data_IF_232069995577
#
_entry.id   IF_232069995577
#
_cell.length_a   1.000
_cell.length_b   1.000
_cell.length_c   1.000
_cell.angle_alpha   90.00
_cell.angle_beta   90.00
_cell.angle_gamma   90.00
#
_symmetry.space_group_name_H-M   'P 1'
#
loop_
_entity.id
_entity.type
_entity.pdbx_description
1 polymer ?
#
# COMPACT_ATOMS: atom_id res chain seq x y z
N UNK A 1 5.25 -41.27 25.13
CA UNK A 1 5.10 -39.90 25.60
C UNK A 1 4.15 -39.15 23.71
N UNK A 2 5.76 -39.11 23.13
CA UNK A 2 5.70 -38.70 21.70
C UNK A 2 4.34 -38.76 21.12
N UNK A 3 3.96 -40.55 20.93
CA UNK A 3 2.90 -41.35 20.36
C UNK A 3 1.66 -40.89 20.46
N UNK A 4 1.50 -40.48 22.10
CA UNK A 4 0.16 -39.57 22.99
C UNK A 4 0.22 -38.56 22.37
N UNK A 5 0.76 -37.48 22.13
CA UNK A 5 1.26 -36.65 21.37
C UNK A 5 0.79 -36.20 20.01
N UNK A 6 1.35 -37.47 19.34
CA UNK A 6 1.01 -37.54 17.70
C UNK A 6 -0.33 -37.77 17.54
N UNK A 7 -1.01 -38.54 18.30
CA UNK A 7 -2.62 -38.92 17.88
C UNK A 7 -3.35 -38.05 18.20
N UNK A 8 -3.16 -37.21 19.25
CA UNK A 8 -3.88 -35.97 19.79
C UNK A 8 -3.47 -34.68 18.62
N UNK A 9 -2.59 -34.27 18.18
CA UNK A 9 -2.74 -34.01 16.76
C UNK A 9 -2.96 -34.26 15.59
N UNK A 10 -3.01 -35.48 15.48
CA UNK A 10 -3.84 -35.89 14.06
C UNK A 10 -4.89 -36.14 14.25
N UNK A 11 -5.31 -36.05 15.62
CA UNK A 11 -6.99 -36.15 16.12
C UNK A 11 -7.73 -34.28 15.89
N UNK A 12 -6.86 -33.42 15.98
CA UNK A 12 -6.88 -31.97 15.95
C UNK A 12 -6.92 -31.36 14.18
N UNK A 13 -5.70 -31.94 13.95
CA UNK A 13 -5.73 -31.50 13.02
C UNK A 13 -5.61 -32.37 11.41
N UNK A 14 -7.03 -32.90 11.25
CA UNK A 14 -7.29 -33.51 10.03
C UNK A 14 -7.05 -32.73 8.69
N UNK A 15 -5.86 -34.07 7.69
CA UNK A 15 -5.52 -33.29 6.95
C UNK A 15 -4.44 -32.97 6.83
N UNK A 16 -3.26 -32.47 7.52
CA UNK A 16 -2.01 -32.29 8.13
C UNK A 16 -0.92 -33.60 7.92
N UNK A 17 -0.49 -33.21 7.43
CA UNK A 17 0.91 -34.60 7.07
C UNK A 17 1.09 -35.69 8.12
N UNK A 18 1.53 -36.75 8.20
CA UNK A 18 1.75 -37.06 9.70
C UNK A 18 3.39 -36.57 10.22
N UNK A 19 3.77 -36.53 9.03
CA UNK A 19 5.57 -36.33 9.06
C UNK A 19 5.35 -34.81 9.75
N UNK A 20 5.03 -33.69 9.38
CA UNK A 20 5.10 -32.35 10.00
C UNK A 20 4.53 -33.17 11.40
N UNK A 21 2.97 -33.38 11.31
CA UNK A 21 2.81 -32.99 13.31
C UNK A 21 3.84 -34.58 14.07
N UNK A 22 4.31 -35.13 13.11
CA UNK A 22 5.64 -36.19 14.26
C UNK A 22 6.71 -35.04 14.79
N UNK A 23 7.18 -34.33 13.52
CA UNK A 23 7.70 -33.04 14.33
C UNK A 23 7.53 -32.70 15.92
N UNK A 24 6.43 -32.17 15.12
CA UNK A 24 5.86 -30.91 16.40
C UNK A 24 5.83 -32.09 17.88
N UNK A 25 5.20 -33.15 17.72
CA UNK A 25 5.20 -33.78 18.34
C UNK A 25 6.55 -34.35 19.45
N UNK A 26 7.16 -34.47 18.51
CA UNK A 26 8.62 -34.68 18.92
C UNK A 26 9.30 -33.75 20.19
N UNK A 27 8.81 -32.70 19.47
CA UNK A 27 9.69 -30.68 19.89
C UNK A 27 8.83 -31.03 21.44
N UNK A 28 7.40 -31.37 21.71
CA UNK A 28 6.48 -30.98 22.64
C UNK A 28 6.93 -32.27 23.93
N UNK A 29 6.93 -33.87 22.79
CA UNK A 29 7.81 -34.60 24.12
C UNK A 29 9.33 -34.85 24.84
N UNK A 30 9.99 -33.52 24.33
CA UNK A 30 10.97 -33.05 25.30
C UNK A 30 11.05 -32.14 26.65
N UNK A 31 9.52 -31.40 26.53
CA UNK A 31 8.99 -30.69 27.62
C UNK A 31 7.58 -31.45 28.67
N UNK A 32 6.89 -31.95 27.45
CA UNK A 32 5.66 -32.76 28.35
C UNK A 32 6.19 -33.93 28.68
N UNK A 33 6.00 -34.43 30.02
CA UNK A 33 6.26 -35.32 30.47
C UNK A 33 5.00 -36.36 30.81
N UNK A 34 3.90 -35.68 31.31
CA UNK A 34 2.18 -36.41 31.86
C UNK A 34 1.42 -36.34 30.43
N UNK A 35 0.77 -37.17 30.38
CA UNK A 35 -0.44 -37.17 29.48
C UNK A 35 -1.45 -36.11 29.96
N UNK A 36 -1.95 -35.71 30.74
CA UNK A 36 -2.91 -34.39 31.08
C UNK A 36 -2.31 -33.02 30.87
N UNK A 37 -1.00 -32.92 30.04
CA UNK A 37 -0.11 -32.00 30.05
C UNK A 37 -0.30 -31.71 28.56
N UNK A 38 -0.61 -32.69 27.77
CA UNK A 38 -0.87 -32.99 26.44
C UNK A 38 -1.39 -31.74 25.69
N UNK A 39 -2.76 -31.74 25.93
CA UNK A 39 -3.95 -30.96 25.54
C UNK A 39 -3.14 -28.96 25.93
N UNK A 40 -2.90 -28.35 27.01
CA UNK A 40 -2.24 -27.84 27.29
C UNK A 40 -1.10 -27.03 26.55
N UNK A 41 0.00 -28.38 26.09
CA UNK A 41 0.79 -27.86 25.85
C UNK A 41 0.92 -27.65 24.23
N UNK A 42 -0.39 -28.46 23.43
CA UNK A 42 -0.20 -28.39 21.86
C UNK A 42 -1.10 -27.44 21.78
N UNK A 43 -2.06 -26.63 22.50
CA UNK A 43 -2.67 -25.26 22.42
C UNK A 43 -1.95 -24.36 22.89
N UNK A 44 -0.68 -24.92 23.84
CA UNK A 44 0.01 -23.33 23.95
C UNK A 44 0.98 -23.24 23.01
N UNK A 45 1.12 -24.71 22.18
CA UNK A 45 2.26 -24.02 21.14
C UNK A 45 1.53 -23.39 19.59
N UNK A 46 -0.06 -23.57 19.31
CA UNK A 46 -0.53 -23.20 18.62
C UNK A 46 -0.88 -21.89 18.86
N UNK A 47 -1.16 -21.47 20.51
CA UNK A 47 -1.26 -20.46 20.41
C UNK A 47 0.17 -18.87 20.33
N UNK A 48 1.21 -19.75 20.67
CA UNK A 48 2.28 -19.18 20.87
C UNK A 48 3.48 -18.80 19.24
N UNK A 49 2.54 -19.87 18.20
CA UNK A 49 2.91 -20.26 17.12
C UNK A 49 2.68 -18.81 15.91
N UNK A 50 3.66 -18.08 15.84
CA UNK A 50 3.12 -17.08 14.62
C UNK A 50 2.55 -17.91 13.44
N UNK A 51 2.73 -19.25 12.75
CA UNK A 51 2.42 -19.64 11.80
C UNK A 51 1.70 -21.09 12.74
N UNK A 52 0.17 -21.21 11.59
CA UNK A 52 -0.40 -22.07 12.18
C UNK A 52 0.27 -23.41 11.54
N UNK A 53 0.09 -24.29 12.49
CA UNK A 53 0.13 -26.15 11.80
C UNK A 53 -0.03 -26.05 10.44
N UNK A 54 -1.64 -25.89 10.12
CA UNK A 54 -2.53 -26.26 8.90
C UNK A 54 -1.45 -25.05 7.54
N UNK A 55 -0.97 -24.02 8.22
CA UNK A 55 -0.05 -22.95 7.07
C UNK A 55 1.26 -23.46 7.04
N UNK A 56 1.97 -24.03 7.56
CA UNK A 56 3.17 -24.96 7.61
C UNK A 56 3.67 -25.75 7.07
N UNK A 57 2.48 -26.81 7.09
CA UNK A 57 2.11 -28.24 6.33
C UNK A 57 1.77 -27.45 4.74
N UNK A 58 0.73 -26.98 4.32
CA UNK A 58 0.73 -26.53 2.84
C UNK A 58 1.62 -25.53 2.22
N UNK A 59 2.18 -24.90 3.01
CA UNK A 59 3.41 -24.60 2.61
C UNK A 59 4.53 -25.55 2.29
N UNK A 60 4.67 -26.62 2.72
CA UNK A 60 5.96 -27.86 2.71
C UNK A 60 4.80 -28.42 1.72
N UNK A 61 3.97 -28.77 1.54
CA UNK A 61 3.15 -29.77 0.47
C UNK A 61 3.67 -29.08 -0.88
N UNK A 62 3.01 -27.68 -1.01
CA UNK A 62 3.08 -26.68 -2.20
C UNK A 62 4.64 -26.76 -2.65
N UNK A 63 5.38 -26.66 -2.20
CA UNK A 63 7.17 -26.63 -2.24
C UNK A 63 7.32 -28.26 -2.76
N UNK A 64 6.39 -29.28 -2.08
CA UNK A 64 6.70 -30.43 -2.59
C UNK A 64 6.21 -30.78 -3.89
N UNK A 65 5.10 -30.11 -4.65
CA UNK A 65 4.58 -30.19 -5.28
C UNK A 65 4.95 -29.76 -6.85
N UNK A 66 5.60 -28.43 -6.72
CA UNK A 66 6.25 -27.40 -7.01
C UNK A 66 7.39 -28.57 -8.06
N UNK A 67 8.23 -29.11 -6.64
CA UNK A 67 9.41 -30.18 -7.49
C UNK A 67 8.80 -31.18 -7.92
N UNK A 68 7.87 -31.49 -7.91
CA UNK A 68 7.31 -32.58 -8.65
C UNK A 68 6.56 -32.46 -10.02
N UNK A 69 6.27 -31.66 -9.97
CA UNK A 69 6.02 -30.65 -11.21
C UNK A 69 6.99 -30.09 -12.12
N UNK A 70 8.11 -29.51 -11.44
CA UNK A 70 9.04 -29.44 -12.32
C UNK A 70 9.87 -30.59 -12.89
N UNK A 71 10.16 -31.68 -12.22
CA UNK A 71 10.75 -32.57 -12.48
C UNK A 71 9.75 -33.71 -13.01
N UNK A 72 8.65 -33.60 -13.17
CA UNK A 72 8.19 -34.15 -14.12
C UNK A 72 8.11 -33.60 -15.66
N UNK A 73 8.17 -32.34 -15.41
CA UNK A 73 8.35 -31.23 -16.71
C UNK A 73 9.86 -31.34 -17.53
N UNK A 74 10.75 -31.85 -16.82
CA UNK A 74 11.66 -32.21 -17.33
C UNK A 74 11.86 -33.30 -17.80
N UNK A 75 10.96 -34.26 -17.14
CA UNK A 75 11.35 -35.77 -17.68
C UNK A 75 10.27 -35.90 -18.67
N UNK A 76 9.55 -35.54 -18.79
CA UNK A 76 8.64 -35.12 -19.96
C UNK A 76 9.03 -34.65 -21.33
N UNK A 77 10.10 -33.53 -21.02
CA UNK A 77 11.14 -32.89 -22.29
C UNK A 77 11.86 -33.23 -22.46
N UNK A 78 12.68 -34.33 -21.62
CA UNK A 78 13.53 -35.71 -21.88
C UNK A 78 13.35 -36.57 -22.59
N UNK A 79 12.03 -36.99 -22.51
CA UNK A 79 11.36 -38.27 -23.22
C UNK A 79 10.16 -38.18 -24.38
N UNK A 80 10.28 -37.02 -24.30
CA UNK A 80 9.44 -36.28 -25.99
C UNK A 80 10.33 -35.90 -26.74
N UNK A 81 11.82 -36.24 -26.09
CA UNK A 81 12.76 -36.24 -27.54
C UNK A 81 13.16 -37.65 -27.98
N UNK A 82 12.66 -38.46 -27.35
CA UNK A 82 12.87 -40.17 -27.18
C UNK A 82 11.92 -40.57 -27.88
N UNK A 83 10.56 -40.77 -28.70
CA UNK A 83 9.90 -41.46 -29.45
C UNK A 83 10.21 -41.35 -30.20
N UNK A 84 10.31 -42.52 -31.55
CA UNK A 84 10.54 -42.51 -32.30
C UNK A 84 9.66 -42.90 -33.73
N UNK A 85 8.35 -42.69 -32.69
CA UNK A 85 6.85 -43.16 -33.66
C UNK A 85 6.06 -41.97 -33.58
N UNK A 86 6.18 -40.89 -32.75
CA UNK A 86 5.07 -39.77 -33.26
C UNK A 86 5.36 -39.06 -34.46
N UNK A 87 4.12 -39.31 -35.34
CA UNK A 87 4.27 -38.48 -36.70
C UNK A 87 4.47 -37.22 -36.21
N UNK A 88 5.64 -36.47 -36.33
CA UNK A 88 5.71 -35.41 -36.50
C UNK A 88 4.84 -34.18 -36.76
N UNK A 89 3.96 -33.62 -35.56
CA UNK A 89 2.77 -32.79 -35.35
C UNK A 89 3.45 -31.81 -36.67
N UNK A 90 2.80 -32.27 -37.96
CA UNK A 90 2.81 -31.05 -38.91
C UNK A 90 3.77 -29.50 -38.63
N UNK A 91 4.61 -29.19 -38.96
CA UNK A 91 5.21 -28.20 -39.09
C UNK A 91 4.57 -27.38 -39.75
N UNK A 92 3.41 -26.23 -39.15
CA UNK A 92 2.48 -25.75 -40.13
C UNK A 92 3.78 -24.51 -40.11
N UNK A 93 4.27 -24.19 -41.61
CA UNK A 93 4.77 -23.21 -41.95
C UNK A 93 3.97 -21.72 -41.06
N UNK A 94 4.51 -21.42 -40.22
CA UNK A 94 3.60 -20.44 -39.07
C UNK A 94 5.29 -19.53 -39.10
N UNK A 95 5.52 -18.36 -39.88
CA UNK A 95 6.48 -17.56 -40.27
C UNK A 95 7.42 -17.49 -38.65
N UNK A 96 8.82 -17.73 -38.80
CA UNK A 96 9.58 -16.97 -37.52
C UNK A 96 9.40 -16.21 -37.05
N UNK A 97 8.47 -14.96 -37.59
CA UNK A 97 8.23 -13.67 -36.94
C UNK A 97 7.32 -13.29 -36.52
N UNK A 98 5.87 -14.77 -35.92
CA UNK A 98 4.83 -13.90 -35.02
C UNK A 98 4.98 -14.66 -33.10
N UNK A 99 4.95 -14.03 -32.54
CA UNK A 99 4.85 -14.47 -31.20
C UNK A 99 3.80 -15.49 -31.16
N UNK A 100 3.36 -16.80 -30.32
CA UNK A 100 2.14 -17.20 -30.50
C UNK A 100 1.42 -17.06 -29.09
N UNK A 101 -0.05 -17.23 -29.59
CA UNK A 101 -0.97 -16.35 -29.02
C UNK A 101 -1.14 -16.31 -27.50
N UNK A 102 -0.86 -17.23 -26.69
CA UNK A 102 -0.70 -17.63 -25.59
C UNK A 102 0.11 -16.31 -24.41
N UNK A 103 1.84 -16.09 -25.36
CA UNK A 103 2.89 -15.18 -25.52
C UNK A 103 2.22 -14.04 -25.71
N UNK A 104 1.72 -13.67 -26.51
CA UNK A 104 0.97 -12.31 -26.56
C UNK A 104 -0.43 -12.03 -25.33
N UNK A 105 -0.72 -13.02 -25.35
CA UNK A 105 -2.28 -13.09 -23.90
C UNK A 105 -0.90 -12.71 -22.27
N UNK A 106 -0.15 -13.71 -22.38
CA UNK A 106 0.81 -13.12 -21.50
C UNK A 106 1.10 -11.83 -21.05
N UNK A 107 2.25 -11.36 -22.68
CA UNK A 107 2.22 -10.00 -22.28
C UNK A 107 1.56 -8.47 -22.04
N UNK A 108 0.35 -8.64 -22.65
CA UNK A 108 -1.15 -8.10 -22.15
C UNK A 108 -1.23 -8.30 -20.86
N UNK A 109 -1.19 -9.33 -20.26
CA UNK A 109 -1.58 -9.73 -18.95
C UNK A 109 -0.64 -8.73 -17.85
N UNK A 110 0.53 -9.18 -18.00
CA UNK A 110 2.00 -8.26 -16.81
C UNK A 110 1.49 -6.84 -17.63
N UNK A 111 1.31 -6.50 -18.59
CA UNK A 111 1.30 -5.25 -19.61
C UNK A 111 0.43 -4.46 -18.31
N UNK A 112 -0.94 -4.86 -18.05
CA UNK A 112 -2.45 -4.15 -18.21
C UNK A 112 -2.20 -4.48 -16.19
N UNK A 113 -1.60 -5.43 -15.88
CA UNK A 113 -1.34 -5.59 -14.33
C UNK A 113 -0.33 -4.48 -13.73
N UNK A 114 0.94 -4.32 -14.29
CA UNK A 114 1.80 -3.29 -14.64
C UNK A 114 1.17 -1.48 -14.30
N UNK A 115 0.31 -1.58 -15.26
CA UNK A 115 -0.22 -0.17 -15.16
C UNK A 115 -1.14 -0.31 -13.92
N UNK A 116 -2.49 -1.42 -14.06
CA UNK A 116 -2.81 -1.44 -12.37
C UNK A 116 -2.33 -0.77 -11.02
N UNK A 117 -0.93 -1.61 -10.99
CA UNK A 117 0.00 -1.41 -9.71
C UNK A 117 0.54 -0.10 -9.99
N UNK A 118 1.05 0.73 -10.97
CA UNK A 118 1.25 2.20 -10.89
C UNK A 118 0.39 3.09 -10.56
N UNK A 119 -1.01 2.87 -11.41
CA UNK A 119 -2.27 3.60 -10.65
C UNK A 119 -2.61 3.45 -9.43
N UNK A 120 -2.57 1.94 -8.57
CA UNK A 120 -2.86 2.04 -7.31
C UNK A 120 -1.86 2.64 -6.53
N UNK A 121 -0.21 2.70 -6.56
CA UNK A 121 1.03 3.16 -6.33
C UNK A 121 0.58 4.82 -6.17
N UNK A 122 -0.10 5.41 -7.12
CA UNK A 122 -0.47 6.90 -7.11
C UNK A 122 -1.51 7.30 -6.54
N UNK A 123 -2.67 6.72 -6.42
CA UNK A 123 -3.52 6.94 -5.64
C UNK A 123 -3.53 6.68 -4.17
N UNK A 124 -2.40 5.68 -3.80
CA UNK A 124 -1.98 5.64 -2.36
C UNK A 124 -1.01 6.43 -2.12
N UNK A 125 -0.27 7.57 -2.65
CA UNK A 125 0.80 8.59 -2.72
C UNK A 125 -0.32 9.83 -2.32
N UNK A 126 -1.10 9.57 -3.71
CA UNK A 126 -2.47 10.89 -3.13
C UNK A 126 -3.13 10.99 -2.08
N UNK A 127 -3.46 9.98 -1.47
CA UNK A 127 -4.12 9.66 -0.15
C UNK A 127 -3.68 10.09 0.93
N UNK A 128 -2.50 9.72 1.10
CA UNK A 128 -0.95 10.35 2.11
C UNK A 128 -1.09 11.22 1.86
N UNK A 129 -0.78 12.22 0.88
CA UNK A 129 -0.30 13.57 0.66
C UNK A 129 -1.60 14.39 1.14
N UNK A 130 -2.86 14.14 0.69
CA UNK A 130 -4.22 14.92 1.67
C UNK A 130 -3.80 14.51 3.18
N UNK A 131 -4.16 13.39 3.91
CA UNK A 131 -3.52 13.17 4.76
C UNK A 131 -2.89 14.43 5.45
N UNK A 132 -1.50 13.96 5.05
CA UNK A 132 -0.82 14.97 5.76
C UNK A 132 -1.31 16.58 5.53
N UNK A 133 -1.33 16.43 3.98
CA UNK A 133 -1.90 18.72 3.59
C UNK A 133 -3.12 18.75 4.74
N UNK A 134 -4.01 17.85 4.74
CA UNK A 134 -5.37 17.93 5.78
C UNK A 134 -4.73 18.60 6.99
N UNK A 135 -3.81 17.84 7.98
CA UNK A 135 -3.15 17.58 9.25
C UNK A 135 -2.81 19.22 9.34
N UNK A 136 -1.87 19.61 8.40
CA UNK A 136 -2.01 20.73 8.08
C UNK A 136 -2.67 21.87 8.24
N UNK A 137 -3.96 21.87 8.11
CA UNK A 137 -5.10 22.28 7.78
C UNK A 137 -4.89 23.06 6.35
N UNK A 138 -4.07 22.17 5.34
CA UNK A 138 -4.69 22.52 3.76
C UNK A 138 -5.95 22.32 3.52
N UNK A 139 -6.96 22.46 2.60
CA UNK A 139 -8.46 21.72 2.36
C UNK A 139 -8.14 21.02 1.01
N UNK A 140 -8.84 19.76 1.38
CA UNK A 140 -8.62 18.33 0.59
C UNK A 140 -8.75 18.45 -0.70
N UNK A 141 -9.40 19.70 -1.44
CA UNK A 141 -9.57 20.16 -2.71
C UNK A 141 -8.50 21.18 -3.13
N UNK A 142 -7.10 21.27 -2.49
CA UNK A 142 -6.76 22.11 -2.93
C UNK A 142 -5.34 20.57 -3.37
N UNK A 143 -4.94 19.87 -2.13
CA UNK A 143 -3.96 18.73 -2.54
C UNK A 143 -5.08 17.66 -3.76
N UNK A 144 -5.82 17.16 -3.72
CA UNK A 144 -6.29 16.36 -4.62
C UNK A 144 -6.04 16.60 -6.28
N UNK A 145 -5.90 18.03 -6.13
CA UNK A 145 -5.21 18.49 -7.84
C UNK A 145 -3.79 18.18 -8.39
N UNK A 146 -2.89 17.53 -7.20
CA UNK A 146 -1.26 17.18 -7.13
C UNK A 146 -1.63 16.35 -7.97
N UNK A 147 -0.06 16.23 -8.94
CA UNK A 147 -0.37 15.18 -10.06
C UNK A 147 1.08 14.00 -9.33
N UNK A 148 1.02 12.73 -9.53
CA UNK A 148 1.82 11.90 -8.88
C UNK A 148 2.03 11.19 -10.23
N UNK A 149 3.83 11.75 -10.11
CA UNK A 149 4.42 11.20 -11.23
C UNK A 149 5.23 10.41 -10.55
N UNK A 150 6.26 9.87 -11.16
CA UNK A 150 7.93 8.69 -10.59
C UNK A 150 8.73 9.66 -10.12
N UNK A 151 9.11 10.82 -10.11
CA UNK A 151 9.41 11.56 -9.30
C UNK A 151 9.14 12.52 -8.07
N UNK A 152 7.77 12.01 -7.56
CA UNK A 152 7.18 12.33 -6.65
C UNK A 152 7.34 12.25 -5.46
N UNK A 153 8.09 13.65 -4.50
CA UNK A 153 8.35 13.49 -3.22
C UNK A 153 7.13 14.11 -2.51
N UNK A 154 6.78 13.26 -1.65
CA UNK A 154 5.61 13.38 -0.46
C UNK A 154 5.64 14.73 -0.13
N UNK A 155 7.60 14.83 0.76
CA UNK A 155 7.47 15.94 1.48
C UNK A 155 7.93 17.44 1.07
N UNK A 156 8.52 16.90 0.18
CA UNK A 156 8.58 18.72 -0.53
C UNK A 156 7.53 19.26 -1.47
N UNK A 157 6.31 18.14 -1.89
CA UNK A 157 5.49 18.26 -2.62
C UNK A 157 4.34 19.20 -1.29
N UNK A 158 4.40 18.51 -0.05
CA UNK A 158 3.72 19.16 0.97
C UNK A 158 4.38 20.82 1.36
N UNK A 159 5.52 20.15 1.48
CA UNK A 159 5.75 22.07 1.78
C UNK A 159 5.64 23.38 1.01
N UNK A 160 5.74 22.93 -0.39
CA UNK A 160 5.23 23.28 -1.62
C UNK A 160 3.23 24.02 -1.13
N UNK A 161 2.80 22.89 -1.10
CA UNK A 161 1.39 23.16 -0.75
C UNK A 161 1.20 24.24 0.81
N UNK A 162 1.77 23.62 1.27
CA UNK A 162 1.94 24.58 2.76
C UNK A 162 2.19 26.12 2.51
N UNK A 163 3.43 25.81 1.70
CA UNK A 163 3.65 27.97 1.50
C UNK A 163 2.38 28.30 0.76
N UNK A 164 2.58 27.98 -0.62
CA UNK A 164 1.35 28.31 -1.67
C UNK A 164 -0.11 28.38 -0.48
N UNK A 165 -0.23 27.64 0.14
CA UNK A 165 -1.72 27.78 0.63
C UNK A 165 -1.69 28.88 1.69
N UNK A 166 -0.54 29.26 2.65
CA UNK A 166 0.07 30.53 3.44
C UNK A 166 -0.25 31.55 2.92
N UNK A 167 0.37 31.62 1.60
CA UNK A 167 0.68 32.90 0.68
C UNK A 167 -1.07 33.20 0.26
N UNK A 168 -1.76 32.16 -0.48
CA UNK A 168 -3.67 32.51 -0.40
C UNK A 168 -4.24 32.93 0.62
N UNK A 169 -3.71 32.62 1.70
CA UNK A 169 -4.38 33.14 3.38
C UNK A 169 -4.09 34.55 3.31
N UNK A 170 -2.74 34.82 3.10
CA UNK A 170 -2.24 35.87 3.23
C UNK A 170 -2.97 37.38 2.35
N UNK A 171 -3.23 36.61 1.43
CA UNK A 171 -3.61 37.33 0.20
C UNK A 171 -5.23 37.54 0.59
N UNK A 172 -6.37 36.71 1.22
CA UNK A 172 -7.47 36.80 1.42
C UNK A 172 -7.29 37.55 2.37
N UNK A 173 -6.44 37.80 3.29
CA UNK A 173 -6.89 38.68 4.88
C UNK A 173 -6.39 40.21 4.12
N UNK A 174 -5.28 40.44 3.23
CA UNK A 174 -5.14 41.84 2.75
C UNK A 174 -5.99 42.08 1.10
N UNK A 175 -7.19 41.10 1.55
CA UNK A 175 -8.00 41.91 0.37
C UNK A 175 -8.89 42.94 0.88
N UNK A 176 -9.53 43.92 -0.02
CA UNK A 176 -9.89 44.78 0.21
C UNK A 176 -11.11 44.78 -0.58
N UNK A 177 -12.02 45.91 -0.40
CA UNK A 177 -13.11 45.92 -1.75
C UNK A 177 -12.73 47.41 -1.52
N UNK A 178 -12.81 47.28 -3.02
CA UNK A 178 -12.66 48.52 -3.80
C UNK A 178 -13.91 48.77 -4.92
N UNK A 179 -14.49 49.54 -4.91
CA UNK A 179 -15.69 49.51 -5.80
C UNK A 179 -16.61 48.21 -5.93
N UNK A 180 -17.29 47.70 -4.67
CA UNK A 180 -18.14 46.74 -5.52
C UNK A 180 -17.07 45.25 -5.60
N UNK A 181 -16.45 45.21 -5.87
CA UNK A 181 -14.70 43.67 -6.10
C UNK A 181 -13.94 43.62 -5.13
N UNK A 182 -13.91 42.71 -4.73
CA UNK A 182 -12.69 42.41 -3.30
C UNK A 182 -11.75 42.18 -4.69
N UNK A 183 -10.60 42.95 -4.14
CA UNK A 183 -8.87 42.96 -4.84
C UNK A 183 -8.00 42.27 -3.53
N UNK A 184 -7.63 41.17 -4.05
CA UNK A 184 -6.75 40.65 -3.30
C UNK A 184 -5.02 40.83 -3.45
N UNK A 185 -4.62 41.07 -2.68
CA UNK A 185 -3.34 40.78 -2.70
C UNK A 185 -2.76 42.81 -2.24
N UNK A 186 -3.29 43.60 -1.43
CA UNK A 186 -3.00 44.64 -1.24
C UNK A 186 -2.40 44.69 -0.18
N UNK A 187 -0.68 44.65 -0.40
CA UNK A 187 0.18 44.73 0.13
C UNK A 187 -0.13 46.03 1.26
N UNK A 188 -0.76 46.27 2.56
CA UNK A 188 -0.76 47.41 3.14
C UNK A 188 0.45 47.25 3.83
N UNK A 189 1.53 49.09 3.96
CA UNK A 189 2.59 48.92 4.07
C UNK A 189 2.16 49.16 5.81
N UNK A 190 3.06 48.80 7.06
CA UNK A 190 2.96 49.65 8.42
C UNK A 190 2.66 50.71 8.54
N UNK A 191 3.41 51.85 7.40
CA UNK A 191 3.34 53.22 7.25
C UNK A 191 1.47 53.87 6.38
N UNK A 192 0.94 52.76 6.09
CA UNK A 192 -0.47 52.94 5.57
C UNK A 192 -1.51 52.83 6.56
N UNK A 193 -1.47 51.80 7.20
CA UNK A 193 -1.69 51.39 8.72
C UNK A 193 -1.61 52.56 9.70
N UNK A 194 -0.36 52.89 10.25
CA UNK A 194 -0.52 54.15 10.48
C UNK A 194 -0.92 55.62 10.73
N UNK A 195 -0.60 55.69 9.13
CA UNK A 195 -1.39 57.22 8.73
C UNK A 195 -3.25 56.94 8.27
N UNK A 196 -3.78 56.02 8.38
CA UNK A 196 -5.35 55.37 8.39
C UNK A 196 -5.80 55.46 9.85
N UNK A 197 -4.48 54.90 10.59
CA UNK A 197 -5.12 55.62 12.55
C UNK A 197 -5.21 56.42 12.67
N UNK A 198 -4.24 57.64 11.95
CA UNK A 198 -3.67 59.07 12.42
C UNK A 198 -5.12 59.69 12.15
N UNK A 199 -5.23 59.33 10.41
CA UNK A 199 -6.84 59.94 9.92
C UNK A 199 -7.63 59.70 10.76
N UNK A 200 -8.24 58.60 11.61
CA UNK A 200 -9.46 58.02 11.78
C UNK A 200 -9.32 59.23 13.08
N UNK A 201 -8.21 58.79 14.05
CA UNK A 201 -8.19 59.48 15.09
C UNK A 201 -8.19 61.25 15.15
N UNK A 202 -7.85 61.66 13.87
CA UNK A 202 -8.44 62.98 13.81
C UNK A 202 -9.24 63.79 13.29
N UNK A 203 -9.88 62.83 12.83
CA UNK A 203 -11.34 62.85 12.10
C UNK A 203 -12.35 62.52 13.59
N UNK A 204 -11.99 61.92 14.39
CA UNK A 204 -13.69 61.80 15.45
C UNK A 204 -12.75 62.88 16.39
N UNK A 205 -11.54 63.86 16.07
CA UNK A 205 -10.92 64.87 17.48
C UNK A 205 -11.60 65.87 16.74
N UNK A 206 -11.66 66.27 15.60
CA UNK A 206 -12.45 67.07 14.96
C UNK A 206 -13.50 67.19 14.93
N UNK A 207 -14.77 66.21 14.75
CA UNK A 207 -15.74 65.70 15.22
C UNK A 207 -16.70 65.81 16.52
N UNK A 208 -15.67 65.70 17.65
CA UNK A 208 -15.86 65.98 18.99
C UNK A 208 -15.62 67.66 19.69
N UNK A 209 -15.04 68.25 18.69
CA UNK A 209 -14.29 69.17 19.33
C UNK A 209 -15.58 70.65 18.19
N UNK A 210 -16.13 70.15 16.78
CA UNK A 210 -17.27 70.52 16.25
C UNK A 210 -18.76 70.71 17.05
N UNK A 211 -18.52 69.44 17.85
CA UNK A 211 -20.25 69.20 18.54
C UNK A 211 -20.50 70.23 20.19
N UNK A 212 -19.23 70.94 20.54
CA UNK A 212 -18.85 71.26 21.54
C UNK A 212 -19.02 73.08 21.37
N UNK A 213 -19.32 73.36 19.99
CA UNK A 213 -19.17 74.94 20.14
C UNK A 213 -20.50 75.66 19.50
#
# INVERSE_FOLDING_TARGET
MWEKILAQLVAKHPGVSKAVLGLIAKKLAEKVTEENQIEGAINDFEANSTLSIKDYADFVQQQGDARVGEAKKKWDIENMKADPNNPDPEKKDENPTEMPDWAKALQNSVTTLGQQFAQKKNESTLAALIAKAKEKGIPEAYARKTIVGEEFDLDSTLSTLEAEWTEIKQANLNATVAGEKVVSGVKTTGKEVSNAIANFAKSNVEAAGAANN
#
